data_IF_735042259075
#
_entry.id   IF_735042259075
#
_cell.length_a   1.000
_cell.length_b   1.000
_cell.length_c   1.000
_cell.angle_alpha   90.00
_cell.angle_beta   90.00
_cell.angle_gamma   90.00
#
_symmetry.space_group_name_H-M   'P 1'
#
loop_
_entity.id
_entity.type
_entity.pdbx_description
1 polymer ?
#
# COMPACT_ATOMS: atom_id res chain seq x y z
N UNK A 1 0.23 -22.77 -10.66
CA UNK A 1 0.04 -21.42 -10.32
C UNK A 1 0.42 -20.50 -11.21
N UNK A 2 1.63 -20.70 -11.91
CA UNK A 2 2.07 -19.56 -12.31
C UNK A 2 0.71 -18.66 -13.61
N UNK A 3 0.16 -19.94 -14.20
CA UNK A 3 -0.28 -18.61 -15.23
C UNK A 3 -1.78 -18.19 -14.44
N UNK A 4 -1.96 -18.27 -13.55
CA UNK A 4 -2.97 -17.59 -12.45
C UNK A 4 -2.48 -15.62 -12.22
N UNK A 5 -1.19 -16.31 -11.62
CA UNK A 5 -0.31 -15.56 -10.95
C UNK A 5 0.02 -14.24 -12.65
N UNK A 6 0.32 -14.85 -13.34
CA UNK A 6 0.75 -13.67 -15.01
C UNK A 6 -0.29 -12.88 -15.16
N UNK A 7 -1.64 -13.69 -14.91
CA UNK A 7 -3.26 -13.19 -15.31
C UNK A 7 -3.54 -12.46 -14.72
N UNK A 8 -3.29 -12.45 -13.28
CA UNK A 8 -4.02 -11.48 -12.30
C UNK A 8 -3.10 -9.98 -12.50
N UNK A 9 -2.09 -9.98 -12.84
CA UNK A 9 -0.75 -9.12 -12.82
C UNK A 9 -1.24 -7.99 -13.75
N UNK A 10 -1.67 -8.35 -14.68
CA UNK A 10 -2.26 -7.90 -16.13
C UNK A 10 -2.93 -6.88 -15.71
N UNK A 11 -3.81 -6.86 -14.46
CA UNK A 11 -5.25 -6.48 -14.12
C UNK A 11 -4.36 -5.36 -13.36
N UNK A 12 -3.43 -5.16 -12.22
CA UNK A 12 -3.01 -4.24 -11.93
C UNK A 12 -2.72 -2.96 -11.98
N UNK A 13 -2.88 -2.67 -13.03
CA UNK A 13 -2.96 -0.96 -13.58
C UNK A 13 -3.87 -0.72 -14.04
N UNK A 14 -4.97 -1.22 -14.26
CA UNK A 14 -6.26 -1.18 -13.98
C UNK A 14 -7.06 -0.85 -12.44
N UNK A 15 -6.44 -1.85 -11.86
CA UNK A 15 -6.96 -1.25 -10.23
C UNK A 15 -6.05 -0.09 -9.68
N UNK A 16 -4.67 0.43 -10.27
CA UNK A 16 -3.81 1.31 -10.01
C UNK A 16 -5.28 2.90 -10.23
N UNK A 17 -5.11 2.70 -11.49
CA UNK A 17 -6.37 3.63 -12.49
C UNK A 17 -7.30 4.02 -11.55
N UNK A 18 -8.03 3.09 -10.74
CA UNK A 18 -9.49 2.58 -10.72
C UNK A 18 -9.18 3.60 -8.83
N UNK A 19 -8.16 2.89 -8.50
CA UNK A 19 -7.70 4.04 -6.89
C UNK A 19 -7.58 5.54 -6.98
N UNK A 20 -7.15 6.22 -8.83
CA UNK A 20 -7.62 7.37 -8.42
C UNK A 20 -8.91 7.58 -8.42
N UNK A 21 -9.76 7.04 -9.60
CA UNK A 21 -11.29 7.52 -9.80
C UNK A 21 -11.91 7.04 -8.68
N UNK A 22 -11.86 6.28 -7.67
CA UNK A 22 -12.27 6.26 -6.51
C UNK A 22 -11.69 7.25 -5.21
N UNK A 23 -10.24 7.44 -4.90
CA UNK A 23 -10.47 8.54 -3.93
C UNK A 23 -10.18 10.08 -4.83
N UNK A 24 -10.19 10.26 -6.00
CA UNK A 24 -10.48 11.74 -6.70
C UNK A 24 -11.98 11.62 -6.62
N UNK A 25 -13.02 10.87 -6.63
CA UNK A 25 -14.39 11.52 -6.47
C UNK A 25 -14.65 11.53 -5.29
N UNK A 26 -14.53 10.96 -4.02
CA UNK A 26 -14.05 11.16 -2.72
C UNK A 26 -13.46 12.63 -2.68
N UNK A 27 -12.72 12.91 -2.91
CA UNK A 27 -12.28 14.03 -2.88
C UNK A 27 -12.95 15.33 -3.37
N UNK A 28 -13.29 15.12 -4.58
CA UNK A 28 -14.27 15.64 -5.12
C UNK A 28 -15.43 16.18 -4.68
N UNK A 29 -16.33 14.69 -3.95
CA UNK A 29 -17.71 15.27 -3.31
C UNK A 29 -17.17 15.66 -2.00
N UNK A 30 -16.18 16.03 -1.32
CA UNK A 30 -15.87 17.17 -0.01
C UNK A 30 -15.77 18.62 -0.77
N UNK A 31 -15.07 18.78 -1.46
CA UNK A 31 -14.76 20.00 -2.48
C UNK A 31 -16.27 20.62 -2.16
N UNK A 32 -17.18 19.76 -3.02
CA UNK A 32 -18.30 20.52 -3.81
C UNK A 32 -19.72 20.92 -3.03
N UNK A 33 -20.47 21.80 -3.42
CA UNK A 33 -22.13 22.06 -2.43
C UNK A 33 -22.74 21.72 -2.81
N UNK A 34 -22.97 21.11 -3.90
CA UNK A 34 -24.29 20.73 -4.83
C UNK A 34 -24.43 19.75 -4.40
N UNK A 35 -25.91 18.79 -3.97
CA UNK A 35 -26.17 17.81 -3.56
C UNK A 35 -26.51 16.69 -3.89
N UNK A 36 -26.90 17.64 -5.83
CA UNK A 36 -27.01 15.99 -6.61
C UNK A 36 -25.70 15.49 -6.96
N UNK A 37 -24.79 16.40 -7.27
CA UNK A 37 -22.96 16.30 -7.81
C UNK A 37 -22.67 15.19 -6.89
N UNK A 38 -22.41 15.62 -5.55
CA UNK A 38 -22.10 14.87 -4.14
C UNK A 38 -22.22 13.71 -4.14
N UNK A 39 -23.53 13.33 -4.99
CA UNK A 39 -24.55 11.41 -4.78
C UNK A 39 -23.87 10.84 -5.85
N UNK A 40 -23.53 12.01 -6.93
CA UNK A 40 -22.91 11.34 -8.24
C UNK A 40 -21.53 10.99 -7.86
N UNK A 41 -21.04 11.84 -7.06
CA UNK A 41 -19.56 11.24 -7.09
C UNK A 41 -18.94 10.14 -6.04
N UNK A 42 -20.09 10.14 -5.14
CA UNK A 42 -20.23 9.13 -4.48
C UNK A 42 -20.80 7.67 -4.69
N UNK A 43 -21.69 8.19 -5.73
CA UNK A 43 -22.13 6.47 -6.97
C UNK A 43 -20.65 5.80 -7.60
N UNK A 44 -19.18 7.00 -8.37
CA UNK A 44 -18.40 6.98 -8.71
C UNK A 44 -17.48 6.47 -7.50
N UNK A 45 -17.42 6.80 -6.54
CA UNK A 45 -16.34 6.13 -5.32
C UNK A 45 -16.83 4.63 -5.23
N UNK A 46 -18.46 4.14 -5.28
CA UNK A 46 -18.90 3.00 -4.59
C UNK A 46 -18.47 2.02 -5.60
N UNK A 47 -18.65 2.63 -7.15
CA UNK A 47 -18.13 1.53 -8.14
C UNK A 47 -17.31 1.26 -8.67
N UNK A 48 -16.27 2.47 -8.18
CA UNK A 48 -14.63 2.36 -8.51
C UNK A 48 -14.16 1.51 -7.35
N UNK A 49 -14.69 1.68 -6.24
CA UNK A 49 -14.31 0.85 -5.19
C UNK A 49 -14.24 -0.71 -5.35
N UNK A 50 -15.74 -1.04 -5.75
CA UNK A 50 -16.44 -2.57 -6.40
C UNK A 50 -15.61 -3.46 -7.24
N UNK A 51 -15.43 -1.87 -8.59
CA UNK A 51 -14.67 -3.03 -9.60
C UNK A 51 -12.68 -3.28 -9.09
N UNK A 52 -12.74 -2.48 -8.23
CA UNK A 52 -11.24 -2.72 -7.69
C UNK A 52 -10.98 -4.56 -6.99
N UNK A 53 -12.32 -4.21 -6.25
CA UNK A 53 -12.38 -5.94 -5.43
C UNK A 53 -11.99 -6.98 -6.57
N UNK A 54 -13.00 -6.78 -7.80
CA UNK A 54 -13.03 -7.49 -8.83
C UNK A 54 -11.33 -8.27 -9.27
N UNK A 55 -10.81 -6.65 -9.62
CA UNK A 55 -9.27 -7.37 -10.11
C UNK A 55 -8.36 -7.75 -8.85
N UNK A 56 -8.58 -7.87 -7.51
CA UNK A 56 -8.11 -7.96 -6.78
C UNK A 56 -7.95 -9.75 -5.72
N UNK A 57 -9.21 -10.20 -6.97
CA UNK A 57 -9.66 -12.00 -6.69
C UNK A 57 -8.38 -12.73 -6.29
N UNK A 58 -8.17 -13.59 -5.29
CA UNK A 58 -6.69 -14.17 -5.48
C UNK A 58 -6.05 -13.76 -5.07
N UNK A 59 -5.40 -11.93 -4.83
CA UNK A 59 -4.17 -11.70 -4.73
C UNK A 59 -3.55 -12.44 -3.62
N UNK A 60 -4.42 -12.21 -2.46
CA UNK A 60 -3.41 -13.28 -1.55
C UNK A 60 -2.15 -14.34 -1.53
N UNK A 61 -2.33 -15.51 -3.22
CA UNK A 61 -1.34 -16.17 -3.16
C UNK A 61 -0.26 -15.50 -3.83
N UNK A 62 -0.40 -14.67 -3.94
CA UNK A 62 0.70 -13.49 -4.78
C UNK A 62 1.82 -13.56 -3.05
N UNK A 63 1.11 -13.20 -1.97
CA UNK A 63 1.60 -12.78 -0.17
C UNK A 63 2.18 -13.99 0.14
N UNK A 64 1.62 -15.58 -0.50
CA UNK A 64 2.35 -16.36 -0.45
C UNK A 64 3.35 -16.63 -0.73
N UNK A 65 3.53 -16.53 -1.78
CA UNK A 65 5.05 -16.59 -2.97
C UNK A 65 5.90 -15.91 -2.45
N UNK A 66 5.72 -14.40 -2.25
CA UNK A 66 6.51 -13.68 -1.73
C UNK A 66 6.83 -13.81 -0.46
N UNK A 67 6.00 -14.00 0.48
CA UNK A 67 6.25 -14.74 1.91
C UNK A 67 7.68 -15.96 2.00
N UNK A 68 7.44 -16.66 1.12
CA UNK A 68 8.42 -18.18 1.09
C UNK A 68 9.79 -17.63 0.09
N UNK A 69 9.55 -16.49 -0.88
CA UNK A 69 10.73 -15.46 -1.14
C UNK A 69 11.69 -14.85 -0.38
N UNK A 70 10.81 -14.42 0.63
CA UNK A 70 11.61 -13.30 1.80
C UNK A 70 12.22 -14.86 2.98
N UNK A 71 11.69 -16.01 3.40
CA UNK A 71 12.38 -16.93 4.19
C UNK A 71 14.08 -17.52 3.12
N UNK A 72 13.49 -17.66 2.18
CA UNK A 72 14.40 -17.89 1.47
C UNK A 72 16.20 -16.82 1.23
N UNK A 73 15.12 -15.73 0.86
CA UNK A 73 16.58 -14.27 1.03
C UNK A 73 17.59 -14.40 2.12
N UNK A 74 18.73 -15.17 2.09
CA UNK A 74 19.78 -15.15 2.74
C UNK A 74 20.23 -13.53 2.95
N UNK A 75 20.11 -12.64 2.35
CA UNK A 75 20.59 -11.33 2.28
C UNK A 75 20.24 -10.53 3.84
N UNK A 76 19.10 -11.02 3.73
CA UNK A 76 18.24 -10.02 4.33
C UNK A 76 18.42 -10.47 6.27
N UNK A 77 18.60 -9.69 6.63
CA UNK A 77 18.76 -9.36 8.60
C UNK A 77 17.44 -10.41 9.28
N UNK A 78 17.51 -10.64 10.25
CA UNK A 78 16.35 -11.07 10.82
C UNK A 78 15.06 -10.18 11.04
N UNK A 79 15.74 -8.96 11.63
CA UNK A 79 14.59 -7.46 11.83
C UNK A 79 13.64 -7.23 10.27
N UNK A 80 14.41 -7.45 9.15
CA UNK A 80 13.99 -7.15 7.81
C UNK A 80 13.08 -8.23 7.10
N UNK A 81 13.97 -9.59 7.99
CA UNK A 81 12.34 -10.54 7.10
C UNK A 81 11.21 -10.48 8.53
N UNK A 82 11.27 -10.38 9.20
CA UNK A 82 9.99 -10.36 10.16
C UNK A 82 9.40 -9.44 9.62
N UNK A 83 9.91 -7.80 9.74
CA UNK A 83 8.84 -6.85 9.25
C UNK A 83 7.80 -7.21 7.75
N UNK A 84 8.80 -7.84 6.81
CA UNK A 84 8.53 -7.97 5.49
C UNK A 84 7.66 -9.35 5.69
N UNK A 85 7.46 -10.18 6.25
CA UNK A 85 6.77 -11.31 6.46
C UNK A 85 5.46 -10.90 7.02
N UNK A 86 5.65 -10.00 8.08
CA UNK A 86 4.54 -9.22 8.80
C UNK A 86 3.39 -8.11 7.95
N UNK A 87 4.13 -7.80 7.12
CA UNK A 87 4.25 -6.89 6.00
C UNK A 87 2.69 -7.81 4.92
N UNK A 88 3.30 -9.12 4.43
CA UNK A 88 2.72 -9.63 3.76
C UNK A 88 1.62 -10.49 3.98
N UNK A 89 1.92 -11.39 5.42
CA UNK A 89 0.65 -11.23 6.38
C UNK A 89 -0.50 -10.78 6.16
N UNK A 90 0.13 -9.67 6.81
CA UNK A 90 -1.45 -7.85 6.59
C UNK A 90 -1.97 -8.47 5.56
N UNK A 91 -1.19 -8.18 4.27
CA UNK A 91 -1.82 -7.87 2.87
C UNK A 91 -2.59 -9.06 2.40
N UNK A 92 -2.25 -10.66 2.67
CA UNK A 92 -2.70 -12.08 2.95
C UNK A 92 -3.75 -11.89 3.41
N UNK A 93 -4.06 -11.34 4.72
CA UNK A 93 -5.53 -11.96 5.69
C UNK A 93 -5.84 -10.97 4.90
N UNK A 94 -5.89 -9.48 4.49
CA UNK A 94 -6.81 -8.00 3.46
C UNK A 94 -7.27 -8.51 2.55
N UNK A 95 -6.38 -9.14 1.07
CA UNK A 95 -6.90 -10.11 0.15
C UNK A 95 -8.38 -11.31 0.52
N UNK A 96 -8.07 -11.78 1.82
CA UNK A 96 -8.73 -13.19 2.25
C UNK A 96 -10.49 -12.48 2.67
N UNK A 97 -10.25 -11.35 3.84
CA UNK A 97 -11.40 -10.71 4.27
C UNK A 97 -11.83 -10.32 2.81
N UNK A 98 -11.26 -9.39 2.14
CA UNK A 98 -11.91 -8.76 1.05
C UNK A 98 -12.82 -9.55 0.27
N UNK A 99 -12.14 -10.57 -0.20
CA UNK A 99 -12.65 -11.75 -1.01
C UNK A 99 -13.55 -12.15 -0.22
N UNK A 100 -14.13 -12.70 1.08
CA UNK A 100 -15.36 -13.20 1.52
C UNK A 100 -16.32 -11.97 1.22
N UNK A 101 -15.93 -10.51 1.71
CA UNK A 101 -17.17 -9.42 1.90
C UNK A 101 -17.53 -9.81 0.54
N UNK A 102 -16.82 -9.82 -0.32
CA UNK A 102 -17.09 -9.29 -1.70
C UNK A 102 -17.90 -10.38 -2.46
N UNK A 103 -17.80 -11.66 -2.08
CA UNK A 103 -18.62 -13.08 -2.18
C UNK A 103 -19.97 -12.84 -1.41
N UNK A 104 -19.55 -12.50 -0.59
CA UNK A 104 -21.15 -12.37 0.65
C UNK A 104 -21.60 -11.36 -0.16
N UNK A 105 -21.32 -9.56 -0.30
CA UNK A 105 -22.11 -8.55 -1.30
C UNK A 105 -22.66 -9.25 -2.55
N UNK A 106 -21.73 -10.25 -2.75
CA UNK A 106 -22.77 -11.10 -4.19
C UNK A 106 -23.55 -11.81 -4.00
N UNK A 107 -24.26 -12.25 -2.61
CA UNK A 107 -24.73 -13.57 -2.21
C UNK A 107 -24.67 -14.28 -2.85
N UNK A 108 -23.37 -15.17 -3.16
CA UNK A 108 -22.46 -16.59 -3.62
C UNK A 108 -22.72 -17.20 -2.22
N UNK A 109 -22.17 -16.70 -1.25
CA UNK A 109 -21.89 -17.41 0.45
C UNK A 109 -22.64 -16.30 1.14
N UNK A 110 -23.56 -16.93 2.14
CA UNK A 110 -24.28 -16.33 3.29
C UNK A 110 -23.01 -15.96 4.74
N UNK A 111 -22.03 -14.91 4.50
CA UNK A 111 -21.69 -14.27 5.55
C UNK A 111 -22.31 -12.72 5.91
N UNK A 112 -20.89 -12.57 7.18
CA UNK A 112 -21.35 -11.14 7.60
C UNK A 112 -20.78 -10.09 7.18
N UNK A 113 -21.11 -9.87 6.14
CA UNK A 113 -19.92 -8.65 5.19
C UNK A 113 -19.84 -7.50 5.52
N UNK A 114 -20.39 -6.69 6.50
CA UNK A 114 -19.76 -5.81 7.33
C UNK A 114 -18.46 -6.13 7.79
N UNK A 115 -18.69 -7.01 8.98
CA UNK A 115 -17.85 -7.67 9.69
C UNK A 115 -16.32 -8.16 9.28
N UNK A 116 -16.70 -9.39 7.81
CA UNK A 116 -15.64 -9.34 6.79
C UNK A 116 -14.94 -8.23 6.34
N UNK A 117 -15.42 -7.14 5.68
CA UNK A 117 -15.26 -6.02 5.45
C UNK A 117 -14.40 -4.97 6.38
N UNK A 118 -14.88 -4.82 7.23
CA UNK A 118 -14.10 -4.46 9.06
C UNK A 118 -12.38 -5.17 8.99
N UNK A 119 -13.14 -6.01 9.18
CA UNK A 119 -11.48 -7.40 9.13
C UNK A 119 -10.87 -6.77 7.78
N UNK A 120 -10.87 -6.85 6.74
CA UNK A 120 -9.98 -6.61 5.60
C UNK A 120 -9.42 -5.39 5.81
N UNK A 121 -9.97 -4.32 6.23
CA UNK A 121 -9.57 -2.96 6.61
C UNK A 121 -8.54 -3.04 7.69
N UNK A 122 -8.98 -3.55 8.79
CA UNK A 122 -7.95 -4.34 9.91
C UNK A 122 -6.61 -4.66 9.72
N UNK A 123 -6.55 -5.68 8.80
CA UNK A 123 -5.45 -6.79 8.57
C UNK A 123 -4.74 -5.30 7.26
N UNK A 124 -5.27 -4.68 6.54
CA UNK A 124 -4.43 -3.46 5.30
C UNK A 124 -3.93 -2.35 5.87
N UNK A 125 -4.17 -1.93 7.36
CA UNK A 125 -3.97 -1.44 8.56
C UNK A 125 -2.58 -2.14 8.91
N UNK A 126 -2.85 -2.88 9.36
CA UNK A 126 -1.63 -3.95 9.84
C UNK A 126 -0.56 -3.86 8.86
N UNK A 127 -1.02 -4.83 7.70
CA UNK A 127 0.13 -4.84 6.32
C UNK A 127 1.15 -3.45 6.33
N UNK A 128 0.50 -2.24 6.37
CA UNK A 128 0.87 -1.28 6.21
C UNK A 128 1.62 -0.42 7.50
N UNK A 129 1.28 -0.74 8.44
CA UNK A 129 2.28 -0.79 9.59
C UNK A 129 3.35 -1.52 9.87
N UNK A 130 3.18 -2.22 9.62
CA UNK A 130 4.54 -3.15 8.95
C UNK A 130 5.94 -2.83 7.95
N UNK A 131 4.74 -2.50 7.05
CA UNK A 131 5.49 -1.81 5.82
C UNK A 131 5.89 -0.41 5.98
N UNK A 132 5.48 0.43 6.86
CA UNK A 132 6.28 1.72 7.67
C UNK A 132 7.70 1.67 8.02
N UNK A 133 7.04 0.51 9.40
CA UNK A 133 8.26 0.47 9.82
C UNK A 133 9.66 0.18 8.81
N UNK A 134 9.48 -1.29 8.09
CA UNK A 134 10.65 -1.41 7.15
C UNK A 134 11.21 -0.33 6.59
N UNK A 135 10.34 0.81 5.97
CA UNK A 135 10.92 1.61 5.42
C UNK A 135 11.58 2.64 6.08
N UNK A 136 10.87 3.20 7.45
CA UNK A 136 11.83 3.48 8.40
C UNK A 136 13.52 3.40 8.68
N UNK A 137 13.12 1.72 9.00
CA UNK A 137 14.67 0.77 9.17
C UNK A 137 14.93 0.86 8.07
N UNK A 138 15.21 0.74 6.67
CA UNK A 138 15.59 1.27 5.36
C UNK A 138 16.10 2.51 5.00
N UNK A 139 15.41 3.59 5.26
CA UNK A 139 15.92 5.07 5.77
C UNK A 139 17.05 4.87 6.24
N UNK A 140 17.12 4.73 7.57
CA UNK A 140 18.01 4.33 8.54
C UNK A 140 19.21 3.58 8.35
N UNK A 141 18.84 2.70 7.62
CA UNK A 141 20.53 1.76 7.09
C UNK A 141 20.68 2.35 5.62
N UNK A 142 20.20 2.89 4.95
CA UNK A 142 20.45 4.04 3.87
C UNK A 142 21.78 4.91 3.83
N UNK A 143 20.81 6.08 5.09
CA UNK A 143 22.15 6.77 6.05
C UNK A 143 23.44 6.42 6.35
N UNK A 144 23.21 5.36 7.25
CA UNK A 144 24.43 4.99 7.64
C UNK A 144 25.41 4.06 6.53
N UNK A 145 24.88 3.94 5.13
CA UNK A 145 26.15 3.53 3.87
C UNK A 145 26.36 4.51 3.53
N UNK A 146 25.40 6.03 3.45
CA UNK A 146 25.71 7.01 2.86
C UNK A 146 26.77 7.85 3.47
N UNK A 147 26.70 7.59 5.11
CA UNK A 147 28.15 8.32 6.03
C UNK A 147 29.21 7.16 5.75
N UNK A 148 29.27 5.99 5.53
CA UNK A 148 30.34 4.96 5.59
C UNK A 148 30.69 5.38 4.16
N UNK A 149 30.08 5.37 3.30
CA UNK A 149 30.56 5.42 1.75
C UNK A 149 31.35 7.08 1.76
N UNK A 150 30.88 8.08 2.34
CA UNK A 150 31.38 9.47 2.17
C UNK A 150 32.73 8.93 3.12
N UNK A 151 33.01 8.76 4.05
CA UNK A 151 34.39 8.37 4.98
C UNK A 151 34.61 7.08 4.95
N UNK A 152 35.51 6.68 3.79
CA UNK A 152 36.42 5.24 3.81
C UNK A 152 37.18 5.58 4.20
N UNK A 153 37.31 4.34 4.64
CA UNK A 153 39.05 3.94 5.50
C UNK A 153 39.35 3.77 4.52
N UNK A 154 40.99 3.75 4.51
CA UNK A 154 42.09 3.75 3.94
C UNK A 154 42.33 2.28 3.15
N UNK A 155 42.46 2.47 1.79
CA UNK A 155 42.46 1.66 0.77
C UNK A 155 40.99 1.50 -0.49
N UNK A 156 40.41 2.59 -0.44
CA UNK A 156 39.29 2.98 -1.19
C UNK A 156 39.29 2.72 -2.25
N UNK A 157 37.82 2.49 -3.21
CA UNK A 157 38.53 1.99 -4.61
C UNK A 157 38.37 3.71 -5.17
N UNK A 158 38.91 3.28 -6.89
CA UNK A 158 38.65 4.49 -7.88
C UNK A 158 37.68 5.33 -7.33
N UNK A 159 38.39 7.05 -7.53
CA UNK A 159 37.10 7.82 -7.37
C UNK A 159 35.64 8.06 -8.28
N UNK A 160 36.14 7.72 -8.85
CA UNK A 160 34.55 7.51 -10.40
C UNK A 160 33.71 6.18 -9.65
N UNK A 161 34.17 4.74 -9.19
CA UNK A 161 33.53 4.05 -8.41
C UNK A 161 33.11 4.78 -7.46
N UNK A 162 33.71 5.49 -6.46
CA UNK A 162 32.98 6.15 -5.35
C UNK A 162 31.91 6.96 -5.72
N UNK A 163 31.74 7.90 -6.78
CA UNK A 163 30.72 8.74 -6.79
C UNK A 163 28.87 7.71 -7.55
N UNK A 164 29.28 7.00 -7.96
CA UNK A 164 28.45 5.63 -8.90
C UNK A 164 27.61 5.35 -7.19
N UNK A 165 28.71 4.53 -6.56
CA UNK A 165 27.75 4.42 -5.15
C UNK A 165 26.81 5.62 -4.33
N UNK A 166 27.68 6.34 -4.24
CA UNK A 166 26.89 7.88 -3.28
C UNK A 166 25.74 8.30 -4.29
N UNK A 167 25.44 8.10 -6.06
CA UNK A 167 24.64 8.34 -6.61
C UNK A 167 23.45 7.33 -6.42
N UNK A 168 23.97 6.02 -6.32
CA UNK A 168 23.06 4.78 -5.89
C UNK A 168 22.29 4.79 -4.78
N UNK A 169 23.05 5.06 -3.45
CA UNK A 169 22.70 5.46 -2.58
C UNK A 169 21.61 6.32 -2.58
N UNK A 170 21.91 7.76 -3.09
CA UNK A 170 21.00 8.97 -2.90
C UNK A 170 19.48 8.59 -3.99
N UNK A 171 19.83 7.58 -4.94
CA UNK A 171 18.63 7.34 -5.86
C UNK A 171 17.56 5.96 -5.03
N UNK A 172 17.83 5.30 -4.35
CA UNK A 172 17.48 4.30 -3.64
C UNK A 172 16.65 5.40 -2.04
N UNK A 173 17.30 6.39 -1.89
CA UNK A 173 16.78 7.27 -0.38
C UNK A 173 15.44 7.62 -1.50
N UNK A 174 15.45 8.81 -2.23
CA UNK A 174 14.74 8.81 -3.43
C UNK A 174 13.14 8.15 -3.35
N UNK A 175 13.38 6.71 -3.56
CA UNK A 175 13.03 5.66 -3.74
C UNK A 175 12.10 5.28 -2.62
N UNK A 176 13.23 5.69 -1.46
CA UNK A 176 12.25 5.10 0.01
C UNK A 176 11.47 6.10 0.41
N UNK A 177 11.45 7.58 0.06
CA UNK A 177 10.88 8.45 0.37
C UNK A 177 9.41 8.58 -0.15
N UNK A 178 9.61 8.60 -1.66
CA UNK A 178 8.54 7.99 -2.84
C UNK A 178 7.25 6.91 -1.77
N UNK A 179 8.28 6.03 -1.29
CA UNK A 179 7.57 5.04 -1.17
C UNK A 179 6.85 5.49 0.54
N UNK A 180 7.31 6.19 1.35
CA UNK A 180 6.64 6.65 2.54
C UNK A 180 5.90 7.42 2.50
N UNK A 181 5.84 8.15 1.25
CA UNK A 181 4.57 9.26 1.14
C UNK A 181 3.49 8.10 0.34
N UNK A 182 3.67 7.35 -0.41
CA UNK A 182 2.30 6.31 -0.72
C UNK A 182 2.09 5.70 0.70
N UNK A 183 2.65 5.14 1.57
CA UNK A 183 2.25 4.35 2.39
C UNK A 183 1.75 5.38 3.36
N UNK A 184 1.99 6.38 3.89
CA UNK A 184 1.67 7.96 4.78
C UNK A 184 0.35 8.08 4.00
N UNK A 185 -0.14 7.78 2.80
CA UNK A 185 -1.03 8.07 2.10
C UNK A 185 -2.26 7.03 2.02
N UNK A 186 -1.79 5.83 2.37
CA UNK A 186 -2.76 4.55 2.36
C UNK A 186 -3.21 4.92 4.04
N UNK A 187 -2.34 4.83 5.09
CA UNK A 187 -2.39 4.71 6.14
C UNK A 187 -3.56 5.66 6.39
N UNK A 188 -3.89 6.76 5.79
CA UNK A 188 -5.44 7.61 5.74
C UNK A 188 -6.54 6.92 5.96
N UNK A 189 -6.81 6.66 4.64
CA UNK A 189 -8.13 5.79 4.39
C UNK A 189 -8.00 4.18 5.30
N UNK A 190 -6.80 3.34 5.30
CA UNK A 190 -7.24 2.46 6.11
C UNK A 190 -7.30 2.28 7.94
N UNK A 191 -6.82 3.32 8.07
CA UNK A 191 -7.16 3.55 9.59
C UNK A 191 -8.54 4.31 9.70
N UNK A 192 -9.26 5.13 9.21
CA UNK A 192 -10.35 5.59 8.94
C UNK A 192 -11.61 4.51 9.10
N UNK A 193 -11.18 3.40 7.71
CA UNK A 193 -12.24 2.40 7.72
C UNK A 193 -12.01 1.16 8.69
N UNK A 194 -10.89 0.84 8.87
CA UNK A 194 -10.55 -0.27 9.55
C UNK A 194 -10.15 -0.38 11.27
N UNK A 195 -9.74 0.61 11.31
CA UNK A 195 -9.15 0.76 13.09
C UNK A 195 -9.87 1.57 13.98
N UNK A 196 -10.80 2.51 13.44
CA UNK A 196 -11.38 3.58 14.11
C UNK A 196 -10.12 4.17 15.37
N UNK A 197 -8.59 4.20 14.94
CA UNK A 197 -7.84 4.67 14.96
C UNK A 197 -7.73 6.52 15.43
N UNK A 198 -8.45 7.19 14.24
CA UNK A 198 -8.90 8.51 14.56
C UNK A 198 -9.59 8.90 15.23
N UNK A 199 -10.64 8.29 15.40
CA UNK A 199 -11.71 8.46 16.38
C UNK A 199 -11.05 8.47 17.72
N UNK A 200 -10.62 7.29 17.95
CA UNK A 200 -9.98 7.13 19.37
C UNK A 200 -8.86 7.80 19.74
N UNK A 201 -7.82 8.40 18.60
CA UNK A 201 -6.72 9.41 19.49
C UNK A 201 -7.08 10.64 19.12
N UNK A 202 -8.16 11.01 18.47
CA UNK A 202 -8.54 12.40 18.02
C UNK A 202 -9.97 13.07 18.16
N UNK A 203 -10.98 11.91 18.82
CA UNK A 203 -12.35 11.84 19.04
C UNK A 203 -12.79 12.15 17.84
N UNK A 204 -12.62 12.11 17.02
CA UNK A 204 -13.40 12.18 15.21
C UNK A 204 -12.54 11.31 14.17
N UNK A 205 -13.10 10.67 13.16
CA UNK A 205 -13.17 10.06 11.84
C UNK A 205 -12.35 11.33 11.74
N UNK A 206 -11.14 10.67 10.67
CA UNK A 206 -10.80 12.04 9.54
C UNK A 206 -12.06 11.80 8.00
N UNK A 207 -11.92 13.33 7.80
CA UNK A 207 -13.36 14.14 7.18
C UNK A 207 -12.59 13.23 5.73
N UNK A 208 -14.06 12.81 4.53
CA UNK A 208 -14.01 12.92 3.06
C UNK A 208 -12.85 13.44 2.49
N UNK A 209 -12.45 14.93 2.52
CA UNK A 209 -11.50 15.31 1.84
C UNK A 209 -9.81 14.38 2.62
N UNK A 210 -9.47 14.40 3.56
CA UNK A 210 -7.99 13.84 4.20
C UNK A 210 -8.31 12.56 3.71
N UNK A 211 -9.08 12.04 3.80
CA UNK A 211 -9.18 10.60 2.92
C UNK A 211 -9.34 10.59 1.60
N UNK A 212 -9.67 11.35 0.50
CA UNK A 212 -9.78 11.55 -0.67
C UNK A 212 -8.30 11.66 -0.95
N UNK A 213 -7.31 12.91 -0.14
CA UNK A 213 -5.93 13.26 -0.33
C UNK A 213 -5.51 12.15 -0.17
N UNK A 214 -5.61 11.20 1.36
CA UNK A 214 -4.58 10.13 1.63
C UNK A 214 -4.29 9.15 0.29
N UNK A 215 -5.43 9.00 -0.30
CA UNK A 215 -6.35 8.14 -0.98
C UNK A 215 -5.45 8.30 -2.45
N UNK A 216 -5.50 9.53 -2.94
CA UNK A 216 -5.16 9.76 -4.07
C UNK A 216 -3.51 10.23 -4.05
N UNK A 217 -2.77 10.49 -3.17
CA UNK A 217 -1.58 10.50 -3.56
C UNK A 217 -1.23 9.39 -3.50
N UNK A 218 -1.24 8.31 -2.23
CA UNK A 218 -1.15 6.84 -2.99
C UNK A 218 -1.00 6.46 -4.14
N UNK A 219 -2.23 6.92 -4.33
CA UNK A 219 -2.76 5.93 -5.78
C UNK A 219 -1.93 6.77 -7.53
N UNK A 220 -1.58 8.00 -7.22
CA UNK A 220 -0.73 8.93 -8.09
C UNK A 220 0.60 8.36 -7.88
N UNK A 221 1.07 7.97 -6.84
CA UNK A 221 2.53 7.60 -6.66
C UNK A 221 2.12 5.72 -7.36
N UNK A 222 1.47 5.32 -6.70
CA UNK A 222 1.52 3.51 -7.52
C UNK A 222 1.52 3.77 -8.77
N UNK A 223 0.41 4.75 -9.53
CA UNK A 223 0.51 5.32 -11.14
C UNK A 223 1.55 4.87 -11.79
N UNK A 224 2.16 6.16 -10.90
CA UNK A 224 3.38 6.87 -11.59
C UNK A 224 4.49 6.06 -11.23
N UNK A 225 4.48 4.88 -10.13
CA UNK A 225 5.47 4.10 -10.19
C UNK A 225 5.36 2.70 -10.61
N UNK A 226 4.36 2.23 -11.51
CA UNK A 226 3.59 1.41 -12.74
C UNK A 226 3.66 2.08 -14.20
N UNK A 227 3.90 3.14 -14.67
CA UNK A 227 3.73 3.76 -15.73
C UNK A 227 5.17 3.47 -16.13
N UNK A 228 5.57 2.73 -17.47
CA UNK A 228 7.01 2.67 -17.91
C UNK A 228 7.72 3.96 -18.61
#
# INVERSE_FOLDING_TARGET
>A
MDKILIQSNKTDERDKFLKILQYGSLFLKALLKNQDLKERFQGLFSASTFSRKMFRLFKGIHDIDAINKIFQDSSLNRTAKFLQIFTRLGFFFYFFFDNLATFSSLKVINLNTPFYSKSAMKSWFFGLFFAFLNILRSLCHNYVNDYKSKNPTLGSPKIESHNAVIEKIRKERKQLYINLLRILGDLIPASAFGTNIPTLLFGKNFSDLWIGIGGLVSAGISLYQAWP
#
